data_IF_918367761576
#
_entry.id   IF_918367761576
#
_cell.length_a   1.000
_cell.length_b   1.000
_cell.length_c   1.000
_cell.angle_alpha   90.00
_cell.angle_beta   90.00
_cell.angle_gamma   90.00
#
_symmetry.space_group_name_H-M   'P 1'
#
loop_
_entity.id
_entity.type
_entity.pdbx_description
1 polymer ?
#
# COMPACT_ATOMS: atom_id res chain seq x y z
N UNK A 1 -14.27 32.64 -7.45
CA UNK A 1 -13.20 31.66 -8.28
C UNK A 1 -12.92 30.43 -7.88
N UNK A 2 -13.07 30.02 -6.85
CA UNK A 2 -13.03 28.08 -6.57
C UNK A 2 -13.79 27.38 -7.02
N UNK A 3 -15.13 27.31 -7.73
CA UNK A 3 -16.09 26.48 -8.53
C UNK A 3 -15.00 26.29 -9.76
N UNK A 4 -14.19 27.49 -10.69
CA UNK A 4 -13.32 26.95 -11.56
C UNK A 4 -12.48 26.34 -11.54
N UNK A 5 -11.61 26.28 -10.49
CA UNK A 5 -10.86 25.60 -10.16
C UNK A 5 -10.93 24.27 -10.06
N UNK A 6 -12.23 23.96 -9.15
CA UNK A 6 -13.48 22.68 -9.35
C UNK A 6 -13.25 21.60 -10.30
N UNK A 7 -13.91 22.94 -11.39
CA UNK A 7 -14.73 22.11 -12.77
C UNK A 7 -13.11 21.63 -13.36
N UNK A 8 -11.87 22.24 -13.47
CA UNK A 8 -10.63 21.81 -13.95
C UNK A 8 -10.12 20.46 -13.45
N UNK A 9 -10.68 19.83 -12.71
CA UNK A 9 -10.04 18.72 -11.75
C UNK A 9 -10.22 17.61 -12.25
N UNK A 10 -9.33 16.95 -13.79
CA UNK A 10 -9.36 15.73 -14.68
C UNK A 10 -9.21 14.72 -13.65
N UNK A 11 -9.17 14.49 -12.26
CA UNK A 11 -9.33 13.53 -11.32
C UNK A 11 -10.77 13.24 -10.40
N UNK A 12 -11.43 14.40 -10.39
CA UNK A 12 -12.98 14.17 -10.31
C UNK A 12 -14.01 13.33 -11.53
N UNK A 13 -12.82 13.99 -13.04
CA UNK A 13 -13.98 13.06 -14.48
C UNK A 13 -13.58 11.43 -14.39
N UNK A 14 -12.44 11.38 -14.21
CA UNK A 14 -12.07 10.15 -13.84
C UNK A 14 -12.75 9.54 -12.55
N UNK A 15 -13.16 10.27 -11.76
CA UNK A 15 -13.39 9.47 -10.65
C UNK A 15 -14.95 8.94 -10.86
N UNK A 16 -15.66 10.24 -11.97
CA UNK A 16 -17.05 10.13 -11.76
C UNK A 16 -17.27 8.83 -13.28
N UNK A 17 -16.31 8.65 -14.61
CA UNK A 17 -16.51 8.08 -15.35
C UNK A 17 -16.38 6.29 -14.83
N UNK A 18 -15.13 6.41 -14.07
CA UNK A 18 -14.86 4.81 -13.80
C UNK A 18 -15.33 4.04 -12.29
N UNK A 19 -15.66 5.33 -11.15
CA UNK A 19 -16.57 4.75 -9.70
C UNK A 19 -17.61 4.38 -10.09
N UNK A 20 -18.48 2.80 -10.15
CA UNK A 20 -19.57 2.75 -10.85
C UNK A 20 -20.20 2.82 -9.36
N UNK A 21 -20.08 2.08 -8.43
CA UNK A 21 -20.29 2.31 -7.34
C UNK A 21 -19.58 2.83 -6.31
N UNK A 22 -20.67 3.59 -5.11
CA UNK A 22 -20.04 4.05 -3.68
C UNK A 22 -19.89 2.93 -2.67
N UNK A 23 -18.45 2.00 -2.87
CA UNK A 23 -19.16 0.86 -2.13
C UNK A 23 -17.53 0.48 -1.14
N UNK A 24 -17.03 0.05 -0.37
CA UNK A 24 -15.92 -0.06 0.30
C UNK A 24 -14.89 -1.25 -0.75
N UNK A 25 -13.75 -0.52 -1.02
CA UNK A 25 -13.26 -1.46 -1.90
C UNK A 25 -12.24 -2.46 -1.28
N UNK A 26 -12.13 -3.51 -1.75
CA UNK A 26 -11.81 -5.17 -1.01
C UNK A 26 -10.03 -4.86 -1.33
N UNK A 27 -9.22 -3.79 -1.61
CA UNK A 27 -8.26 -3.81 -2.25
C UNK A 27 -7.33 -3.41 -0.50
N UNK A 28 -8.23 -2.75 0.60
CA UNK A 28 -7.73 -2.52 1.99
C UNK A 28 -8.70 -2.88 2.81
N UNK A 29 -8.37 -4.04 3.23
CA UNK A 29 -9.18 -4.53 4.40
C UNK A 29 -9.21 -4.10 5.92
N UNK A 30 -7.68 -2.79 6.12
CA UNK A 30 -7.99 -2.27 7.23
C UNK A 30 -6.54 -3.39 7.98
N UNK A 31 -6.49 -4.75 7.66
CA UNK A 31 -5.49 -5.14 8.36
C UNK A 31 -4.00 -4.47 8.27
N UNK A 32 -3.05 -4.77 9.24
CA UNK A 32 -1.92 -4.65 9.11
C UNK A 32 -1.45 -5.09 7.82
N UNK A 33 -1.70 -5.65 6.86
CA UNK A 33 -0.86 -5.94 5.48
C UNK A 33 -1.41 -4.92 4.77
N UNK A 34 -2.80 -4.60 4.68
CA UNK A 34 -3.32 -4.24 3.99
C UNK A 34 -2.90 -2.43 3.78
N UNK A 35 -2.28 -2.02 5.40
CA UNK A 35 -1.58 -0.30 5.71
C UNK A 35 -0.08 -0.86 5.11
N UNK A 36 0.77 -2.22 5.26
CA UNK A 36 1.80 -2.15 4.90
C UNK A 36 1.98 -1.90 3.05
N UNK A 37 0.57 -2.56 2.39
CA UNK A 37 0.42 -2.82 0.99
C UNK A 37 0.49 -0.99 0.20
N UNK A 38 -0.33 -0.54 1.34
CA UNK A 38 -0.86 1.25 0.94
C UNK A 38 0.62 1.88 0.64
N UNK A 39 1.14 1.73 1.73
CA UNK A 39 2.68 3.18 2.48
C UNK A 39 3.43 2.22 0.99
N UNK A 40 3.70 1.06 0.82
CA UNK A 40 4.17 0.40 -0.48
C UNK A 40 3.79 1.15 -1.69
N UNK A 41 2.77 0.85 -2.20
CA UNK A 41 2.43 1.56 -3.12
C UNK A 41 2.28 3.39 -3.57
N UNK A 42 2.38 3.71 -2.13
CA UNK A 42 2.42 4.94 -2.28
C UNK A 42 3.72 5.77 -2.24
N UNK A 43 4.59 4.76 -1.84
CA UNK A 43 6.21 5.37 -1.46
C UNK A 43 6.41 6.01 -0.30
N UNK A 44 5.83 5.88 0.63
CA UNK A 44 5.78 6.20 1.69
C UNK A 44 6.27 5.04 2.98
N UNK A 45 6.24 3.90 2.25
CA UNK A 45 6.79 2.59 3.48
C UNK A 45 8.42 2.57 4.07
N UNK A 46 7.98 2.48 5.49
CA UNK A 46 8.90 3.52 6.39
C UNK A 46 10.30 2.55 6.46
N UNK A 47 11.10 2.04 5.07
CA UNK A 47 12.02 1.72 5.01
C UNK A 47 13.30 2.55 5.48
N UNK A 48 13.99 1.65 6.18
CA UNK A 48 15.21 2.54 6.85
C UNK A 48 16.59 2.67 5.66
N UNK A 49 16.04 2.37 4.54
CA UNK A 49 16.90 2.01 3.38
C UNK A 49 17.51 3.27 3.14
N UNK A 50 17.13 4.47 2.89
CA UNK A 50 17.48 5.90 2.59
C UNK A 50 17.85 6.29 3.62
N UNK A 51 17.84 5.94 4.67
CA UNK A 51 18.48 6.53 6.21
C UNK A 51 19.92 5.85 5.84
N UNK A 52 20.16 4.50 5.86
CA UNK A 52 20.74 3.76 6.10
C UNK A 52 21.80 3.63 4.85
N UNK A 53 21.76 4.34 3.81
CA UNK A 53 23.09 5.15 3.02
C UNK A 53 23.23 6.58 3.53
N UNK A 54 23.08 7.07 3.82
CA UNK A 54 23.67 8.48 4.53
C UNK A 54 24.00 8.54 6.21
N UNK A 55 23.24 7.73 7.42
CA UNK A 55 23.45 7.70 7.92
C UNK A 55 24.05 7.09 8.55
N UNK A 56 24.64 5.27 7.84
CA UNK A 56 24.94 4.04 8.89
C UNK A 56 24.22 3.58 9.36
N UNK A 57 23.03 3.93 9.23
CA UNK A 57 21.96 3.30 10.31
C UNK A 57 21.89 1.87 9.99
N UNK A 58 21.81 0.99 10.92
CA UNK A 58 21.08 -0.78 10.36
C UNK A 58 20.13 -1.01 9.47
N UNK A 59 20.25 -1.59 8.73
CA UNK A 59 19.77 -1.95 7.29
C UNK A 59 18.80 -3.24 7.87
N UNK A 60 18.53 -3.94 9.38
CA UNK A 60 18.13 -5.04 9.45
C UNK A 60 16.35 -4.72 9.96
N UNK A 61 15.43 -5.36 9.60
CA UNK A 61 14.01 -5.18 9.57
C UNK A 61 14.10 -5.02 11.58
N UNK A 62 12.96 -4.18 11.64
CA UNK A 62 12.99 -3.42 12.34
C UNK A 62 11.55 -4.49 13.38
N UNK A 63 10.83 -5.31 12.91
CA UNK A 63 10.08 -6.04 13.15
C UNK A 63 10.64 -7.11 13.64
N UNK A 64 11.52 -8.15 12.77
CA UNK A 64 11.41 -9.89 12.93
C UNK A 64 13.15 -9.80 13.00
N UNK A 65 14.37 -8.72 12.82
CA UNK A 65 15.46 -8.32 13.36
C UNK A 65 16.47 -9.03 12.86
N UNK A 66 15.67 -10.24 11.83
CA UNK A 66 16.52 -11.24 11.23
C UNK A 66 16.73 -11.36 9.67
N UNK A 67 16.34 -10.14 8.89
CA UNK A 67 17.02 -9.97 7.56
C UNK A 67 16.94 -8.38 7.05
N UNK A 68 17.22 -8.08 5.68
CA UNK A 68 17.48 -6.60 5.75
C UNK A 68 16.41 -5.80 5.18
N UNK A 69 15.89 -4.72 5.62
CA UNK A 69 14.24 -3.88 5.25
C UNK A 69 14.32 -3.59 3.88
N UNK A 70 14.02 -4.73 3.15
CA UNK A 70 13.55 -3.95 1.96
C UNK A 70 11.94 -4.36 1.42
N UNK A 71 11.19 -3.86 0.74
CA UNK A 71 9.74 -3.62 0.44
C UNK A 71 9.44 -5.24 0.05
N UNK A 72 10.03 -5.85 -0.26
CA UNK A 72 9.65 -7.40 -0.85
C UNK A 72 9.48 -8.30 1.21
N UNK A 73 10.59 -8.18 1.71
CA UNK A 73 11.39 -8.85 3.27
C UNK A 73 9.51 -7.97 3.74
N UNK A 74 9.73 -7.01 3.98
CA UNK A 74 8.21 -6.12 4.89
C UNK A 74 6.96 -6.85 4.04
N UNK A 75 6.75 -6.99 2.59
CA UNK A 75 5.49 -7.26 2.76
C UNK A 75 5.41 -8.97 2.46
N UNK A 76 5.91 -9.43 2.02
CA UNK A 76 5.88 -10.87 1.47
C UNK A 76 7.13 -12.09 2.64
N UNK A 77 8.00 -11.68 3.31
CA UNK A 77 9.06 -12.88 3.53
C UNK A 77 8.84 -12.33 5.17
N UNK A 78 8.33 -11.13 6.10
CA UNK A 78 8.50 -10.40 7.66
C UNK A 78 7.43 -11.46 7.91
N UNK A 79 7.86 -12.88 8.95
CA UNK A 79 7.50 -13.49 9.80
C UNK A 79 6.38 -12.72 11.28
N UNK A 80 6.44 -11.35 11.42
CA UNK A 80 5.79 -10.43 12.45
C UNK A 80 4.95 -9.37 11.31
N UNK A 81 5.81 -9.00 10.25
CA UNK A 81 4.44 -8.36 9.43
C UNK A 81 3.82 -9.15 8.33
N UNK A 82 3.78 -10.12 7.88
CA UNK A 82 3.11 -10.87 6.92
C UNK A 82 1.85 -10.85 7.47
N UNK A 83 1.12 -10.43 6.12
CA UNK A 83 -0.65 -10.09 6.29
C UNK A 83 -0.86 -11.67 6.31
N UNK A 84 -1.42 -12.18 7.31
CA UNK A 84 -2.78 -13.09 7.57
C UNK A 84 -3.75 -12.82 6.57
N UNK A 85 -4.02 -13.21 5.66
CA UNK A 85 -4.73 -13.13 4.79
C UNK A 85 -6.05 -13.87 5.24
N UNK A 86 -7.06 -13.00 6.06
CA UNK A 86 -8.16 -13.30 6.29
C UNK A 86 -9.14 -14.01 5.23
N UNK A 87 -9.04 -15.40 4.90
CA UNK A 87 -10.14 -15.93 3.68
C UNK A 87 -11.56 -15.21 3.38
N UNK A 88 -11.66 -14.24 3.35
CA UNK A 88 -13.18 -13.95 3.12
C UNK A 88 -14.33 -14.47 2.40
N UNK A 89 -13.33 -14.68 1.57
CA UNK A 89 -14.29 -15.71 0.49
C UNK A 89 -14.31 -14.92 -0.93
N UNK A 90 -13.89 -13.55 -0.64
CA UNK A 90 -13.36 -12.84 -1.89
C UNK A 90 -12.56 -13.14 -2.75
N UNK A 91 -13.11 -14.05 -4.01
CA UNK A 91 -12.42 -14.04 -5.26
C UNK A 91 -11.66 -13.02 -5.87
N UNK A 92 -10.51 -12.84 -5.94
CA UNK A 92 -9.56 -11.69 -6.73
C UNK A 92 -10.22 -12.26 -8.35
N UNK A 93 -10.80 -11.25 -8.78
CA UNK A 93 -11.09 -11.34 -10.38
C UNK A 93 -9.94 -10.97 -10.73
N UNK A 94 -9.16 -11.80 -11.39
CA UNK A 94 -8.21 -11.54 -12.31
C UNK A 94 -9.53 -11.03 -13.70
N UNK A 95 -8.78 -9.18 -14.05
CA UNK A 95 -9.08 -9.33 -15.13
C UNK A 95 -8.67 -9.14 -16.23
N UNK A 96 -9.57 -10.69 -16.89
CA UNK A 96 -8.21 -10.65 -18.11
C UNK A 96 -8.49 -9.62 -18.95
N UNK A 97 -7.21 -9.31 -19.80
CA UNK A 97 -7.18 -7.83 -20.83
C UNK A 97 -7.81 -8.82 -22.11
#
# INVERSE_FOLDING_TARGET
MWRFGMIKKSAQEIYQTFKQEMAKERVYDNTRGSSLLFEARTGVLGTKTYRAKYEGVDILCSACGEAEVTPEHLIMFCKVLHPIVQNDGAVFRSAEV
#
